data_IF_084066017239
#
_entry.id   IF_084066017239
#
_cell.length_a   1.000
_cell.length_b   1.000
_cell.length_c   1.000
_cell.angle_alpha   90.00
_cell.angle_beta   90.00
_cell.angle_gamma   90.00
#
_symmetry.space_group_name_H-M   'P 1'
#
loop_
_entity.id
_entity.type
_entity.pdbx_description
1 polymer ?
#
# COMPACT_ATOMS: atom_id res chain seq x y z
N UNK A 1 81.01 0.83 72.14
CA UNK A 1 79.59 0.56 71.97
C UNK A 1 79.89 0.52 70.08
N UNK A 2 79.93 -1.04 69.64
CA UNK A 2 80.45 -1.38 68.80
C UNK A 2 79.02 -1.01 67.87
N UNK A 3 79.72 -0.87 66.05
CA UNK A 3 78.94 -0.04 65.38
C UNK A 3 78.45 -1.71 64.70
N UNK A 4 77.13 -1.76 64.61
CA UNK A 4 77.24 -3.70 63.49
C UNK A 4 77.44 -3.34 62.63
N UNK A 5 78.49 -4.23 61.75
CA UNK A 5 79.13 -4.59 60.60
C UNK A 5 78.37 -5.41 59.77
N UNK A 6 77.11 -4.77 58.76
CA UNK A 6 76.12 -5.50 58.27
C UNK A 6 76.83 -6.00 56.76
N UNK A 7 77.51 -7.25 57.22
CA UNK A 7 77.58 -8.31 56.34
C UNK A 7 76.58 -8.46 54.96
N UNK A 8 76.45 -8.16 54.17
CA UNK A 8 75.43 -9.08 52.62
C UNK A 8 76.18 -9.43 52.46
N UNK A 9 75.69 -11.47 52.54
CA UNK A 9 76.23 -12.15 52.18
C UNK A 9 76.03 -12.26 50.66
N UNK A 10 77.69 -13.26 49.71
CA UNK A 10 77.87 -13.00 48.63
C UNK A 10 76.55 -13.48 47.39
N UNK A 11 76.21 -14.56 48.28
CA UNK A 11 74.90 -15.38 47.71
C UNK A 11 73.41 -14.03 47.61
N UNK A 12 73.09 -13.65 48.21
CA UNK A 12 72.25 -12.02 47.97
C UNK A 12 72.79 -11.28 46.65
N UNK A 13 73.51 -11.44 45.97
CA UNK A 13 74.13 -10.95 44.71
C UNK A 13 74.00 -11.70 43.67
N UNK A 14 73.01 -11.43 43.08
CA UNK A 14 72.53 -12.01 41.78
C UNK A 14 72.50 -11.31 40.66
N UNK A 15 73.74 -11.12 40.06
CA UNK A 15 74.33 -10.55 38.47
C UNK A 15 73.10 -10.59 37.48
N UNK A 16 72.73 -11.63 37.63
CA UNK A 16 71.69 -11.66 36.75
C UNK A 16 70.67 -10.57 36.08
N UNK A 17 70.15 -9.85 37.98
CA UNK A 17 69.00 -8.42 37.80
C UNK A 17 70.32 -7.21 36.70
N UNK A 18 71.19 -7.62 37.38
CA UNK A 18 72.20 -6.21 36.76
C UNK A 18 72.10 -5.90 35.53
N UNK A 19 72.49 -6.65 34.40
CA UNK A 19 72.91 -7.42 33.19
C UNK A 19 71.41 -6.45 32.51
N UNK A 20 71.71 -5.18 31.95
CA UNK A 20 70.60 -4.32 31.06
C UNK A 20 70.07 -6.04 30.21
N UNK A 21 69.16 -6.52 30.39
CA UNK A 21 68.81 -7.93 29.93
C UNK A 21 68.70 -7.50 28.41
N UNK A 22 69.36 -8.19 27.40
CA UNK A 22 69.36 -8.22 26.37
C UNK A 22 67.66 -9.15 25.56
N UNK A 23 66.88 -9.33 26.58
CA UNK A 23 66.13 -10.12 26.37
C UNK A 23 64.65 -8.77 27.30
N UNK A 24 65.48 -7.16 27.80
CA UNK A 24 64.91 -6.55 28.17
C UNK A 24 63.47 -5.94 27.03
N UNK A 25 62.45 -6.38 27.54
CA UNK A 25 61.00 -5.53 26.27
C UNK A 25 60.58 -5.96 25.37
N UNK A 26 60.81 -7.29 24.58
CA UNK A 26 59.17 -7.22 23.91
C UNK A 26 58.33 -7.47 24.88
N UNK A 27 57.79 -5.86 24.98
CA UNK A 27 56.46 -5.82 25.64
C UNK A 27 55.52 -6.39 25.54
N UNK A 28 55.10 -7.31 26.26
CA UNK A 28 54.21 -8.30 26.23
C UNK A 28 52.75 -7.57 26.12
N UNK A 29 52.56 -6.46 26.47
CA UNK A 29 51.10 -5.92 26.09
C UNK A 29 51.41 -5.45 24.53
N UNK A 30 52.22 -4.90 23.97
CA UNK A 30 52.74 -4.48 22.21
C UNK A 30 52.15 -5.58 21.88
N UNK A 31 52.56 -6.79 21.91
CA UNK A 31 52.58 -8.34 21.14
C UNK A 31 51.07 -8.77 21.39
N UNK A 32 50.68 -8.36 22.64
CA UNK A 32 48.89 -8.88 22.64
C UNK A 32 48.12 -7.54 21.82
N UNK A 33 48.48 -5.98 22.07
CA UNK A 33 47.41 -5.59 21.38
C UNK A 33 47.77 -5.66 19.70
N UNK A 34 49.22 -6.07 19.64
CA UNK A 34 49.39 -6.79 17.62
C UNK A 34 48.41 -8.02 17.54
N UNK A 35 48.42 -8.46 18.64
CA UNK A 35 47.86 -10.28 18.46
C UNK A 35 46.43 -9.81 18.31
N UNK A 36 45.49 -8.95 19.02
CA UNK A 36 44.41 -8.80 19.49
C UNK A 36 43.86 -7.71 18.27
N UNK A 37 44.40 -6.49 17.51
CA UNK A 37 44.00 -5.76 16.83
C UNK A 37 44.04 -7.28 15.31
N UNK A 38 44.85 -7.60 15.07
CA UNK A 38 44.95 -9.30 13.83
C UNK A 38 44.19 -9.86 14.13
N UNK A 39 43.71 -10.04 14.83
CA UNK A 39 42.47 -10.98 15.28
C UNK A 39 41.05 -10.16 15.32
N UNK A 40 41.19 -9.19 15.77
CA UNK A 40 39.65 -8.08 15.41
C UNK A 40 39.77 -8.06 13.36
N UNK A 41 40.89 -7.81 13.34
CA UNK A 41 40.80 -7.28 11.87
C UNK A 41 40.18 -8.62 11.32
N UNK A 42 40.57 -10.04 11.35
CA UNK A 42 40.75 -11.35 10.37
C UNK A 42 39.27 -11.38 11.37
N UNK A 43 38.52 -11.19 12.39
CA UNK A 43 37.39 -11.78 12.98
C UNK A 43 36.12 -11.10 11.68
N UNK A 44 36.41 -9.46 11.62
CA UNK A 44 35.58 -8.18 11.09
C UNK A 44 35.89 -8.94 9.38
N UNK A 45 37.15 -9.10 8.67
CA UNK A 45 37.05 -9.55 6.99
C UNK A 45 36.32 -10.95 7.35
N UNK A 46 36.55 -12.02 8.32
CA UNK A 46 35.24 -13.61 8.03
C UNK A 46 34.19 -12.94 7.48
N UNK A 47 33.57 -12.14 9.12
CA UNK A 47 31.87 -11.52 8.96
C UNK A 47 31.80 -10.82 7.47
N UNK A 48 32.35 -10.23 7.55
CA UNK A 48 32.30 -9.43 5.73
C UNK A 48 32.21 -10.34 4.65
N UNK A 49 32.71 -11.40 4.79
CA UNK A 49 33.00 -12.49 3.68
C UNK A 49 31.72 -13.67 3.88
N UNK A 50 31.29 -13.52 5.24
CA UNK A 50 30.27 -14.43 5.01
C UNK A 50 28.60 -13.60 4.90
N UNK A 51 29.01 -12.04 5.26
CA UNK A 51 27.73 -11.16 4.64
C UNK A 51 27.57 -10.81 3.14
N UNK A 52 28.64 -11.18 2.58
CA UNK A 52 28.92 -10.97 1.01
C UNK A 52 28.15 -12.26 0.77
N UNK A 53 29.10 -13.08 0.67
CA UNK A 53 28.77 -14.40 0.01
C UNK A 53 27.66 -15.06 0.61
N UNK A 54 27.18 -14.94 1.62
CA UNK A 54 25.97 -15.89 2.16
C UNK A 54 24.58 -15.42 2.14
N UNK A 55 24.53 -13.89 3.16
CA UNK A 55 23.21 -13.08 3.40
C UNK A 55 23.13 -12.57 2.09
N UNK A 56 23.83 -11.86 1.46
CA UNK A 56 23.58 -11.23 0.65
C UNK A 56 22.65 -12.20 -0.56
N UNK A 57 23.23 -13.53 -1.07
CA UNK A 57 22.42 -13.71 -2.49
C UNK A 57 21.36 -14.42 -1.54
N UNK A 58 21.54 -14.79 -0.52
CA UNK A 58 20.20 -15.47 0.50
C UNK A 58 18.90 -13.97 0.26
N UNK A 59 19.24 -12.85 0.69
CA UNK A 59 18.31 -11.66 0.81
C UNK A 59 17.81 -11.31 -1.07
N UNK A 60 18.84 -11.64 -1.54
CA UNK A 60 18.41 -11.25 -3.07
C UNK A 60 17.63 -11.99 -3.82
N UNK A 61 17.67 -13.84 -3.38
CA UNK A 61 16.98 -15.20 -3.65
C UNK A 61 15.00 -14.41 -3.46
N UNK A 62 15.22 -14.07 -2.21
CA UNK A 62 13.77 -13.69 -1.18
C UNK A 62 13.62 -12.23 -2.15
N UNK A 63 14.02 -11.85 -2.43
CA UNK A 63 13.30 -10.34 -2.96
C UNK A 63 13.15 -10.27 -4.36
N UNK A 64 13.70 -11.33 -5.17
CA UNK A 64 13.52 -11.35 -6.33
C UNK A 64 11.83 -12.03 -6.86
N UNK A 65 11.67 -13.36 -5.74
CA UNK A 65 10.92 -14.49 -5.36
C UNK A 65 9.58 -13.51 -5.15
N UNK A 66 9.15 -12.52 -4.13
CA UNK A 66 8.60 -11.80 -3.84
C UNK A 66 8.18 -10.46 -5.08
N UNK A 67 9.29 -10.18 -5.74
CA UNK A 67 9.31 -9.64 -7.05
C UNK A 67 8.16 -10.05 -8.27
N UNK A 68 8.56 -11.63 -8.41
CA UNK A 68 7.94 -12.32 -9.62
C UNK A 68 6.33 -12.14 -8.83
N UNK A 69 6.68 -12.74 -7.48
CA UNK A 69 5.00 -12.95 -6.97
C UNK A 69 4.04 -11.73 -7.35
N UNK A 70 4.53 -10.20 -7.47
CA UNK A 70 3.84 -9.47 -6.98
C UNK A 70 3.55 -9.17 -8.65
N UNK A 71 4.40 -9.25 -9.47
CA UNK A 71 3.99 -9.17 -10.91
C UNK A 71 3.39 -10.46 -11.61
N UNK A 72 3.00 -11.42 -10.92
CA UNK A 72 1.81 -12.39 -11.25
C UNK A 72 0.48 -11.98 -10.75
N UNK A 73 0.70 -11.36 -9.65
CA UNK A 73 -0.40 -10.68 -9.09
C UNK A 73 -1.05 -9.61 -9.73
N UNK A 74 0.28 -8.94 -9.80
CA UNK A 74 -0.47 -7.59 -11.28
C UNK A 74 -0.97 -8.05 -12.65
N UNK A 75 -0.51 -9.25 -13.05
CA UNK A 75 -0.47 -9.66 -14.42
C UNK A 75 -2.09 -10.01 -14.33
N UNK A 76 -2.55 -10.47 -13.34
CA UNK A 76 -3.51 -11.25 -12.94
C UNK A 76 -4.96 -10.32 -12.74
N UNK A 77 -4.75 -9.04 -12.02
CA UNK A 77 -5.06 -7.99 -11.62
C UNK A 77 -5.99 -7.34 -13.58
N UNK A 78 -4.91 -6.89 -13.92
CA UNK A 78 -5.00 -6.62 -15.43
C UNK A 78 -5.72 -7.25 -15.94
N UNK A 79 -5.68 -8.33 -16.31
CA UNK A 79 -6.42 -9.57 -17.02
C UNK A 79 -7.83 -9.50 -16.24
N UNK A 80 -8.21 -9.16 -15.10
CA UNK A 80 -9.13 -9.36 -14.55
C UNK A 80 -9.87 -7.93 -14.99
N UNK A 81 -9.31 -6.87 -15.12
CA UNK A 81 -9.95 -5.81 -15.53
C UNK A 81 -10.37 -5.87 -16.34
N UNK A 82 -9.58 -5.73 -17.78
CA UNK A 82 -9.66 -6.23 -19.04
C UNK A 82 -11.31 -7.06 -19.07
N UNK A 83 -10.93 -7.76 -18.60
CA UNK A 83 -12.08 -8.87 -19.12
C UNK A 83 -13.24 -7.91 -18.10
N UNK A 84 -13.37 -7.77 -17.02
CA UNK A 84 -14.49 -6.55 -16.76
C UNK A 84 -14.78 -5.20 -17.48
N UNK A 85 -13.47 -4.43 -17.84
CA UNK A 85 -14.13 -3.38 -18.83
C UNK A 85 -14.85 -3.88 -19.93
N UNK A 86 -13.98 -4.92 -20.57
CA UNK A 86 -14.94 -5.75 -21.73
C UNK A 86 -16.86 -6.33 -22.03
N UNK A 87 -16.97 -6.16 -20.32
CA UNK A 87 -18.05 -6.82 -19.72
C UNK A 87 -18.84 -5.75 -19.63
N UNK A 88 -18.42 -4.26 -18.87
CA UNK A 88 -19.44 -3.11 -18.48
C UNK A 88 -19.23 -2.09 -19.49
N UNK A 89 -20.18 -2.08 -20.70
CA UNK A 89 -20.27 -1.41 -21.59
C UNK A 89 -20.70 0.41 -20.85
N UNK A 90 -21.24 0.62 -19.61
CA UNK A 90 -21.90 1.34 -18.86
C UNK A 90 -21.64 1.22 -17.19
N UNK A 91 -21.11 2.33 -16.58
CA UNK A 91 -21.03 2.10 -15.03
C UNK A 91 -21.82 3.24 -14.62
N UNK A 92 -23.36 3.15 -14.51
CA UNK A 92 -24.48 3.41 -14.09
C UNK A 92 -23.90 4.84 -12.89
N UNK A 93 -24.38 5.85 -12.88
CA UNK A 93 -24.13 6.97 -11.73
C UNK A 93 -25.00 6.70 -10.64
N UNK A 94 -24.36 6.27 -9.52
CA UNK A 94 -25.66 6.17 -8.15
C UNK A 94 -25.48 7.49 -7.59
N UNK A 95 -26.72 7.99 -7.80
CA UNK A 95 -27.24 9.08 -7.00
C UNK A 95 -27.46 8.57 -5.41
N UNK A 96 -26.97 9.43 -3.79
CA UNK A 96 -27.36 8.97 -2.89
C UNK A 96 -28.43 9.78 -2.41
N UNK A 97 -29.41 9.76 -2.02
CA UNK A 97 -30.56 10.53 -1.58
C UNK A 97 -30.46 10.10 0.26
N UNK A 98 -30.57 11.26 0.58
CA UNK A 98 -30.94 11.00 2.09
C UNK A 98 -32.28 11.81 2.25
N UNK A 99 -33.16 10.84 2.22
CA UNK A 99 -34.78 11.63 2.96
C UNK A 99 -34.89 10.81 4.50
N UNK A 100 -35.95 11.33 5.42
CA UNK A 100 -35.73 10.99 6.53
C UNK A 100 -35.00 9.76 7.07
N UNK A 101 -33.85 10.20 7.56
CA UNK A 101 -32.80 9.22 7.93
C UNK A 101 -32.36 7.94 7.39
N UNK A 102 -32.82 7.87 6.12
CA UNK A 102 -32.89 6.39 5.47
C UNK A 102 -31.92 7.09 4.61
N UNK A 103 -30.49 6.08 4.01
CA UNK A 103 -29.64 6.48 2.83
C UNK A 103 -30.44 5.20 1.82
N UNK A 104 -30.97 6.07 0.66
CA UNK A 104 -31.72 5.40 -0.44
C UNK A 104 -30.55 5.57 -1.69
N UNK A 105 -29.98 4.63 -2.29
CA UNK A 105 -29.39 4.53 -3.37
C UNK A 105 -30.28 4.90 -4.69
N UNK A 106 -30.36 5.91 -5.50
CA UNK A 106 -31.03 6.02 -6.88
C UNK A 106 -30.13 6.10 -7.76
N UNK A 107 -30.15 5.06 -8.69
CA UNK A 107 -29.54 4.71 -9.63
C UNK A 107 -30.13 6.18 -10.73
N UNK A 108 -29.10 6.82 -11.33
CA UNK A 108 -29.25 8.39 -11.43
C UNK A 108 -29.73 7.69 -12.93
N UNK A 109 -29.13 6.64 -13.77
CA UNK A 109 -29.04 6.45 -15.22
C UNK A 109 -29.85 5.15 -15.28
N UNK A 110 -31.62 5.26 -15.34
CA UNK A 110 -32.22 4.40 -16.49
C UNK A 110 -32.12 5.19 -17.39
N UNK A 111 -30.80 5.66 -18.04
CA UNK A 111 -31.22 5.57 -20.07
C UNK A 111 -31.91 4.60 -20.63
N UNK A 112 -32.77 4.79 -20.20
CA UNK A 112 -33.43 4.10 -21.70
C UNK A 112 -32.72 3.74 -22.78
N UNK A 113 -32.09 3.08 -23.06
CA UNK A 113 -31.76 2.19 -24.31
C UNK A 113 -32.94 1.96 -25.52
N UNK A 114 -34.07 2.53 -25.44
CA UNK A 114 -35.00 2.32 -26.41
C UNK A 114 -35.25 3.38 -27.84
N UNK A 115 -34.11 4.54 -27.57
CA UNK A 115 -33.60 5.46 -29.42
C UNK A 115 -33.27 4.53 -29.73
N UNK A 116 -32.04 4.33 -29.67
CA UNK A 116 -31.38 3.01 -30.85
C UNK A 116 -31.75 1.85 -31.10
N UNK A 117 -33.20 1.46 -30.53
CA UNK A 117 -33.22 0.10 -30.62
C UNK A 117 -34.85 0.42 -31.42
N UNK A 118 -35.53 1.29 -30.93
CA UNK A 118 -36.25 2.16 -32.16
C UNK A 118 -35.94 2.32 -33.07
N UNK A 119 -35.03 2.77 -33.76
CA UNK A 119 -34.29 3.38 -34.73
C UNK A 119 -33.97 2.55 -35.54
N UNK A 120 -33.76 0.94 -35.09
CA UNK A 120 -33.17 -0.75 -35.85
C UNK A 120 -34.59 -1.20 -35.81
N UNK A 121 -35.63 -0.64 -35.47
CA UNK A 121 -37.10 -1.88 -35.21
C UNK A 121 -38.20 -0.86 -36.18
N UNK A 122 -37.84 0.28 -36.49
CA UNK A 122 -38.86 1.04 -37.46
C UNK A 122 -38.01 1.08 -38.73
N UNK A 123 -36.71 0.19 -39.15
CA UNK A 123 -36.55 0.53 -40.06
C UNK A 123 -37.09 -0.96 -40.61
N UNK A 124 -37.35 -1.91 -40.17
CA UNK A 124 -37.53 -3.59 -40.43
C UNK A 124 -38.84 -3.73 -40.70
N UNK A 125 -39.75 -3.05 -40.40
CA UNK A 125 -41.57 -3.35 -40.37
C UNK A 125 -42.54 -1.96 -40.47
N UNK A 126 -43.55 -2.33 -41.39
CA UNK A 126 -44.64 -1.17 -41.59
C UNK A 126 -46.04 -1.47 -40.01
N UNK A 127 -46.33 -0.44 -39.54
CA UNK A 127 -47.36 -0.45 -38.65
C UNK A 127 -48.81 -0.56 -39.17
N UNK A 128 -49.43 -1.54 -38.54
CA UNK A 128 -50.60 -1.27 -38.59
C UNK A 128 -51.65 -2.40 -37.48
N UNK A 129 -51.21 -2.69 -36.41
CA UNK A 129 -51.77 -3.22 -35.15
C UNK A 129 -51.02 -2.60 -34.38
N UNK A 130 -52.24 -2.26 -33.25
CA UNK A 130 -51.57 -2.07 -31.48
C UNK A 130 -50.31 -3.06 -31.35
N UNK A 131 -50.10 -3.99 -31.79
CA UNK A 131 -48.54 -4.97 -31.68
C UNK A 131 -49.08 -6.02 -30.68
N UNK A 132 -50.16 -5.84 -29.82
CA UNK A 132 -50.35 -6.65 -29.07
C UNK A 132 -49.56 -8.03 -28.52
N UNK A 133 -49.53 -8.64 -30.45
CA UNK A 133 -49.01 -9.82 -30.24
C UNK A 133 -47.34 -10.15 -30.26
N UNK A 134 -46.84 -8.99 -30.76
CA UNK A 134 -45.69 -8.54 -30.43
C UNK A 134 -44.87 -8.12 -28.84
N UNK A 135 -46.12 -7.67 -28.34
CA UNK A 135 -46.08 -7.51 -26.93
C UNK A 135 -45.81 -8.61 -26.16
N UNK A 136 -46.56 -9.24 -26.37
CA UNK A 136 -47.29 -10.75 -25.56
C UNK A 136 -45.96 -11.91 -25.82
N UNK A 137 -44.96 -11.83 -26.94
CA UNK A 137 -43.91 -12.61 -27.27
C UNK A 137 -42.78 -11.60 -26.81
N UNK A 138 -42.52 -10.59 -26.56
CA UNK A 138 -41.62 -9.64 -25.85
C UNK A 138 -42.10 -10.34 -24.36
N UNK A 139 -42.74 -9.92 -23.81
CA UNK A 139 -43.31 -10.40 -22.50
C UNK A 139 -42.86 -11.59 -22.53
N UNK A 140 -43.44 -12.81 -22.72
CA UNK A 140 -43.14 -14.29 -22.40
C UNK A 140 -41.37 -14.70 -22.57
N UNK A 141 -40.75 -13.95 -23.64
CA UNK A 141 -39.22 -14.25 -23.72
C UNK A 141 -38.58 -13.20 -22.21
N UNK A 142 -38.99 -12.25 -22.08
CA UNK A 142 -38.60 -11.41 -20.84
C UNK A 142 -39.01 -12.47 -19.73
N UNK A 143 -40.07 -12.85 -19.07
CA UNK A 143 -40.58 -13.75 -18.45
C UNK A 143 -39.15 -15.08 -18.35
N UNK A 144 -39.36 -15.40 -19.40
CA UNK A 144 -38.39 -16.75 -19.37
C UNK A 144 -37.01 -16.42 -18.77
N UNK A 145 -36.99 -15.66 -19.66
CA UNK A 145 -35.53 -14.54 -19.00
C UNK A 145 -34.94 -14.61 -18.14
N UNK A 146 -36.41 -13.93 -17.20
CA UNK A 146 -36.17 -13.58 -15.39
C UNK A 146 -36.40 -14.49 -14.66
N UNK A 147 -36.78 -16.09 -15.11
CA UNK A 147 -36.86 -17.18 -14.69
C UNK A 147 -35.56 -17.90 -14.63
N UNK A 148 -34.66 -17.73 -15.71
CA UNK A 148 -33.14 -17.80 -16.21
C UNK A 148 -32.59 -17.15 -15.20
N UNK A 149 -32.79 -15.65 -14.42
CA UNK A 149 -31.92 -15.03 -13.59
C UNK A 149 -32.47 -15.83 -12.56
N UNK A 150 -30.84 -16.20 -11.71
CA UNK A 150 -30.95 -17.06 -10.34
C UNK A 150 -30.70 -15.53 -9.49
N UNK A 151 -31.79 -15.30 -8.81
CA UNK A 151 -30.96 -13.70 -7.62
C UNK A 151 -30.51 -14.72 -6.45
N UNK A 152 -29.14 -14.37 -6.71
CA UNK A 152 -28.25 -14.81 -5.39
C UNK A 152 -28.89 -13.84 -4.31
N UNK A 153 -29.14 -14.28 -3.16
CA UNK A 153 -29.34 -13.92 -1.85
C UNK A 153 -27.43 -13.71 -1.39
N UNK A 154 -27.33 -12.44 -0.82
CA UNK A 154 -25.97 -12.41 -0.20
C UNK A 154 -25.76 -13.49 0.95
N UNK A 155 -26.64 -13.80 1.38
CA UNK A 155 -26.85 -15.13 2.34
C UNK A 155 -26.25 -16.32 1.46
N UNK A 156 -26.66 -16.57 0.18
CA UNK A 156 -26.14 -17.78 -0.52
C UNK A 156 -24.41 -17.78 -0.91
N UNK A 157 -23.89 -16.83 -1.03
CA UNK A 157 -22.24 -16.31 -1.55
C UNK A 157 -21.82 -16.77 -0.84
N UNK A 158 -20.77 -17.62 -0.32
CA UNK A 158 -19.93 -18.09 0.82
C UNK A 158 -19.16 -16.66 0.42
N UNK A 159 -18.28 -16.37 2.07
CA UNK A 159 -17.45 -15.64 2.21
C UNK A 159 -17.48 -14.00 1.98
N UNK A 160 -18.90 -13.99 0.60
CA UNK A 160 -19.08 -12.42 0.34
C UNK A 160 -19.00 -11.41 1.73
N UNK A 161 -19.14 -11.94 2.84
CA UNK A 161 -19.29 -10.65 4.20
C UNK A 161 -17.56 -10.44 4.66
N UNK A 162 -17.32 -11.71 4.21
CA UNK A 162 -14.92 -11.27 4.91
C UNK A 162 -14.43 -10.57 3.62
N UNK A 163 -15.51 -10.47 2.45
CA UNK A 163 -15.02 -9.87 1.40
C UNK A 163 -15.40 -8.63 1.30
N UNK A 164 -16.43 -8.18 1.51
CA UNK A 164 -16.76 -7.03 1.68
C UNK A 164 -16.55 -6.30 2.79
N UNK A 165 -16.09 -6.90 3.75
CA UNK A 165 -15.45 -6.10 4.85
C UNK A 165 -13.51 -5.71 4.43
N UNK A 166 -12.87 -7.27 3.89
CA UNK A 166 -11.65 -6.92 3.04
C UNK A 166 -11.72 -5.42 2.20
N UNK A 167 -12.81 -5.41 1.29
CA UNK A 167 -12.97 -4.32 0.41
C UNK A 167 -12.81 -2.81 0.96
N UNK A 168 -13.83 -3.46 1.58
CA UNK A 168 -14.36 -1.84 2.59
C UNK A 168 -12.80 -1.57 3.92
N UNK A 169 -12.24 -2.08 4.22
CA UNK A 169 -10.77 -2.13 4.91
C UNK A 169 -9.82 -1.42 3.58
N UNK A 170 -9.62 -2.30 2.35
CA UNK A 170 -8.91 -1.71 1.72
C UNK A 170 -9.29 -0.31 1.14
N UNK A 171 -10.44 0.31 1.03
CA UNK A 171 -10.62 1.57 0.66
C UNK A 171 -10.81 2.56 1.44
N UNK A 172 -10.89 2.21 3.08
CA UNK A 172 -10.43 3.37 3.65
C UNK A 172 -8.95 3.46 3.88
N UNK A 173 -7.81 2.01 3.96
CA UNK A 173 -7.00 2.63 4.26
C UNK A 173 -6.53 3.59 2.24
N UNK A 174 -6.71 3.11 1.69
CA UNK A 174 -6.56 3.57 0.03
C UNK A 174 -6.82 5.43 0.32
N UNK A 175 -8.00 5.73 0.89
CA UNK A 175 -8.72 6.63 0.62
C UNK A 175 -7.91 7.66 2.33
N UNK A 176 -7.07 7.08 2.94
CA UNK A 176 -6.40 7.46 4.15
C UNK A 176 -4.79 7.72 3.44
N UNK A 177 -4.38 7.22 2.44
CA UNK A 177 -2.80 6.70 1.98
C UNK A 177 -3.08 7.17 0.57
N UNK A 178 -4.25 8.12 -0.08
CA UNK A 178 -4.22 8.72 -1.53
C UNK A 178 -4.45 10.77 -1.17
N UNK A 179 -5.77 10.27 -0.10
CA UNK A 179 -6.11 12.14 0.26
C UNK A 179 -5.63 12.13 1.53
N UNK A 180 -4.92 11.55 2.58
CA UNK A 180 -3.91 12.46 3.50
C UNK A 180 -2.86 13.14 2.45
N UNK A 181 -3.56 14.61 2.42
CA UNK A 181 -2.37 15.45 1.30
C UNK A 181 -1.65 16.39 2.55
N UNK A 182 -1.89 15.74 3.64
CA UNK A 182 -0.76 16.42 5.06
C UNK A 182 0.26 15.52 5.27
N UNK A 183 0.22 13.83 4.74
CA UNK A 183 1.74 13.51 4.38
C UNK A 183 2.43 13.27 3.01
N UNK A 184 1.86 13.54 1.83
CA UNK A 184 2.46 14.05 0.47
C UNK A 184 3.14 15.33 -0.01
N UNK A 185 2.73 16.08 1.06
CA UNK A 185 3.25 17.79 0.92
C UNK A 185 3.64 18.06 1.85
N UNK A 186 3.51 17.92 3.40
CA UNK A 186 4.17 18.19 4.55
C UNK A 186 5.32 18.15 4.23
N UNK A 187 6.89 18.46 3.42
CA UNK A 187 8.04 18.99 3.55
C UNK A 187 7.79 20.86 3.75
N UNK A 188 8.75 21.12 5.01
CA UNK A 188 9.01 22.64 5.05
C UNK A 188 7.78 23.08 5.91
N UNK A 189 7.21 23.16 6.97
CA UNK A 189 7.64 24.63 7.64
C UNK A 189 6.77 25.98 7.38
N UNK A 190 5.24 25.73 7.58
CA UNK A 190 4.54 27.19 8.21
C UNK A 190 3.21 26.69 9.04
N UNK A 191 3.11 26.91 10.47
CA UNK A 191 1.70 26.61 11.09
C UNK A 191 0.90 27.45 11.04
N UNK A 192 0.00 27.41 9.23
CA UNK A 192 -1.05 28.36 9.43
C UNK A 192 -2.01 26.84 9.08
N UNK A 193 -3.27 27.20 10.45
CA UNK A 193 -4.56 26.17 9.78
C UNK A 193 -4.59 26.16 8.26
N UNK A 194 -4.80 25.14 7.91
CA UNK A 194 -5.10 24.65 6.57
C UNK A 194 -6.67 25.38 6.23
N UNK A 195 -6.67 26.49 5.26
CA UNK A 195 -7.87 27.31 4.77
C UNK A 195 -8.50 25.97 4.00
N UNK A 196 -9.49 25.58 4.10
CA UNK A 196 -10.20 24.37 3.31
C UNK A 196 -10.27 25.28 1.35
N UNK A 197 -9.60 25.58 0.67
CA UNK A 197 -10.11 26.73 -0.34
C UNK A 197 -11.03 26.03 -1.40
N UNK A 198 -11.42 24.89 -1.36
CA UNK A 198 -12.40 24.36 -2.51
C UNK A 198 -13.80 24.68 -1.45
N UNK A 199 -14.25 24.63 -0.64
CA UNK A 199 -14.53 24.99 0.40
C UNK A 199 -15.12 25.97 0.75
N UNK A 200 -14.16 27.09 0.64
CA UNK A 200 -14.23 28.69 0.63
C UNK A 200 -14.61 28.99 -0.80
N UNK A 201 -14.23 28.61 -2.01
CA UNK A 201 -14.66 28.59 -3.32
C UNK A 201 -15.91 28.35 -3.61
N UNK A 202 -16.26 27.20 -2.80
CA UNK A 202 -18.06 26.75 -3.05
C UNK A 202 -19.23 27.87 -2.38
N UNK A 203 -18.54 28.14 -1.11
CA UNK A 203 -19.25 29.25 -0.48
C UNK A 203 -19.34 30.63 -0.96
N UNK A 204 -18.28 31.25 -2.02
CA UNK A 204 -17.96 31.94 -2.38
C UNK A 204 -19.03 31.93 -3.73
N UNK A 205 -18.91 30.84 -4.39
CA UNK A 205 -19.60 30.98 -5.67
C UNK A 205 -21.15 30.72 -5.09
N UNK A 206 -21.69 30.09 -3.67
CA UNK A 206 -22.84 29.85 -3.87
C UNK A 206 -23.24 31.43 -2.92
N UNK A 207 -22.20 32.30 -2.67
CA UNK A 207 -22.44 33.74 -1.85
C UNK A 207 -22.64 34.49 -3.04
N UNK A 208 -21.63 34.71 -4.05
CA UNK A 208 -21.83 35.20 -5.29
C UNK A 208 -23.72 34.93 -5.95
N UNK A 209 -23.86 33.62 -6.29
CA UNK A 209 -25.07 33.52 -6.85
C UNK A 209 -26.31 33.99 -5.99
N UNK A 210 -26.30 33.62 -4.49
CA UNK A 210 -27.29 34.26 -3.74
C UNK A 210 -27.35 35.94 -3.57
N UNK A 211 -26.10 36.46 -3.87
CA UNK A 211 -26.03 38.20 -4.35
C UNK A 211 -26.86 38.25 -5.70
N UNK A 212 -26.95 37.60 -6.26
CA UNK A 212 -27.36 37.88 -7.90
C UNK A 212 -28.65 37.42 -7.86
N UNK A 213 -28.83 36.60 -6.99
CA UNK A 213 -30.22 35.69 -7.00
C UNK A 213 -31.66 37.02 -6.17
N UNK A 214 -31.31 37.68 -5.16
CA UNK A 214 -31.29 38.76 -4.55
C UNK A 214 -31.67 39.97 -5.19
N UNK A 215 -30.94 40.41 -6.02
CA UNK A 215 -30.90 41.99 -6.30
C UNK A 215 -29.95 43.19 -5.49
N UNK A 216 -29.39 42.22 -4.48
CA UNK A 216 -28.62 43.12 -3.41
C UNK A 216 -27.19 42.80 -4.09
N UNK A 217 -26.54 43.56 -4.58
CA UNK A 217 -25.35 43.94 -5.61
C UNK A 217 -24.26 44.68 -4.19
#
# INVERSE_FOLDING_TARGET
MSVPILTIPETAFNPAGYLPAKHARRSRLLRYMLTLTRTLAAALILAYLVGFLAIKPLMETTTTQRIEFLEACRTRLRAFYINVMGRVEYIPTIGIERSHGVVKKVYADSVCQTEDLEKKQLAEKPLETLGQALVLEKLSLLLTKLQECLAYLVQDIEHYRVVDFSLKDLRQKSEMVYFDQNKLFSEQGQTRKPRHLAREVKQDIRSIKGMFMSGRA
#
